data_IF_699851801440
#
_entry.id   IF_699851801440
#
_cell.length_a   1.000
_cell.length_b   1.000
_cell.length_c   1.000
_cell.angle_alpha   90.00
_cell.angle_beta   90.00
_cell.angle_gamma   90.00
#
_symmetry.space_group_name_H-M   'P 1'
#
loop_
_entity.id
_entity.type
_entity.pdbx_description
1 polymer ?
#
# COMPACT_ATOMS: atom_id res chain seq x y z
N UNK A 1 9.16 7.26 -9.11
CA UNK A 1 9.93 6.47 -8.45
C UNK A 1 9.44 5.76 -7.78
N UNK A 2 9.79 6.31 -6.09
CA UNK A 2 9.05 5.80 -4.60
C UNK A 2 7.79 5.31 -4.87
N UNK A 3 6.76 6.15 -5.19
CA UNK A 3 5.56 6.02 -5.20
C UNK A 3 5.30 4.78 -6.47
N UNK A 4 5.77 4.27 -7.17
CA UNK A 4 5.55 3.26 -7.91
C UNK A 4 5.98 2.50 -7.55
N UNK A 5 7.51 1.82 -6.73
CA UNK A 5 8.05 0.83 -6.24
C UNK A 5 6.83 0.59 -4.81
N UNK A 6 6.63 1.94 -4.10
CA UNK A 6 5.28 1.41 -3.01
C UNK A 6 4.64 0.81 -3.43
N UNK A 7 3.91 1.18 -4.76
CA UNK A 7 2.46 0.19 -5.38
C UNK A 7 3.18 -1.30 -5.60
N UNK A 8 4.16 -1.32 -6.52
CA UNK A 8 4.77 -2.67 -6.84
C UNK A 8 4.67 -3.49 -6.08
N UNK A 9 5.26 -3.32 -4.07
CA UNK A 9 5.34 -4.30 -3.26
C UNK A 9 3.71 -4.56 -2.82
N UNK A 10 2.49 -4.24 -3.05
CA UNK A 10 1.55 -4.72 -2.97
C UNK A 10 1.09 -5.43 -4.46
N UNK A 11 1.48 -5.19 -5.72
CA UNK A 11 0.20 -5.58 -6.77
C UNK A 11 1.23 -7.06 -7.03
N UNK A 12 2.57 -7.18 -6.66
CA UNK A 12 3.68 -7.89 -7.13
C UNK A 12 3.19 -9.47 -6.65
N UNK A 13 3.42 -10.51 -7.89
CA UNK A 13 2.71 -11.89 -7.10
C UNK A 13 4.28 -12.59 -6.21
N UNK A 14 4.65 -12.79 -5.24
CA UNK A 14 5.49 -13.81 -4.76
C UNK A 14 6.10 -14.18 -5.86
N UNK A 15 5.66 -14.69 -6.80
CA UNK A 15 6.64 -15.38 -7.94
C UNK A 15 7.16 -14.56 -8.83
N UNK A 16 6.84 -13.03 -8.91
CA UNK A 16 7.32 -12.19 -9.53
C UNK A 16 8.57 -11.44 -8.85
N UNK A 17 8.52 -11.18 -7.53
CA UNK A 17 9.31 -10.33 -6.58
C UNK A 17 9.98 -10.84 -5.99
N UNK A 18 9.97 -11.92 -5.56
CA UNK A 18 10.49 -12.78 -4.77
C UNK A 18 10.65 -12.57 -3.23
N UNK A 19 10.02 -11.71 -3.28
CA UNK A 19 9.59 -11.67 -1.55
C UNK A 19 8.09 -11.24 -1.30
N UNK A 20 8.01 -11.39 -0.13
CA UNK A 20 6.51 -11.33 0.57
C UNK A 20 5.55 -9.73 0.29
N UNK A 21 4.52 -10.21 -0.44
CA UNK A 21 3.68 -8.78 -0.43
C UNK A 21 3.85 -8.54 0.49
N UNK A 22 3.71 -6.66 0.17
CA UNK A 22 3.55 -5.74 1.72
C UNK A 22 4.97 -5.78 2.38
N UNK A 23 6.31 -6.06 1.79
CA UNK A 23 7.25 -6.61 2.79
C UNK A 23 7.57 -5.08 3.48
N UNK A 24 7.15 -3.95 2.84
CA UNK A 24 7.52 -2.30 3.55
C UNK A 24 6.78 -2.56 4.96
N UNK A 25 5.28 -2.80 4.76
CA UNK A 25 4.55 -3.04 6.10
C UNK A 25 4.83 -3.79 6.88
N UNK A 26 5.47 -5.12 6.50
CA UNK A 26 5.77 -6.35 7.58
C UNK A 26 7.06 -5.68 8.56
N UNK A 27 7.44 -4.57 7.81
CA UNK A 27 8.89 -3.93 8.24
C UNK A 27 8.25 -2.76 9.23
N UNK A 28 7.00 -2.63 9.11
CA UNK A 28 6.52 -1.27 10.22
C UNK A 28 6.69 0.19 9.55
N UNK A 29 7.29 0.09 7.99
CA UNK A 29 7.37 1.10 7.20
C UNK A 29 5.58 1.30 6.17
N UNK A 30 5.47 2.72 6.51
CA UNK A 30 4.03 2.32 6.36
C UNK A 30 4.16 3.96 4.95
N UNK A 31 3.47 3.12 4.16
CA UNK A 31 3.57 3.89 2.21
C UNK A 31 2.10 4.15 2.19
N UNK A 32 2.08 5.18 0.78
CA UNK A 32 0.91 5.78 0.08
C UNK A 32 0.29 4.81 0.08
N UNK A 33 -0.33 3.81 -0.19
CA UNK A 33 -1.05 2.71 -0.12
C UNK A 33 -1.42 2.29 1.20
N UNK A 34 -1.20 2.29 1.84
CA UNK A 34 -1.05 2.36 3.39
C UNK A 34 -2.42 3.34 4.17
N UNK A 35 -1.05 4.48 4.13
CA UNK A 35 -2.36 5.52 4.49
C UNK A 35 -3.61 5.69 3.61
N UNK A 36 -3.53 5.76 2.12
CA UNK A 36 -4.97 6.00 1.73
C UNK A 36 -6.31 4.68 2.23
N UNK A 37 -5.71 3.26 2.40
CA UNK A 37 -6.41 2.21 3.40
C UNK A 37 -6.80 2.88 4.70
N UNK A 38 -5.67 3.36 5.66
CA UNK A 38 -6.02 4.13 6.54
C UNK A 38 -7.56 5.38 6.78
N UNK A 39 -7.24 5.51 5.61
CA UNK A 39 -8.33 6.71 5.29
C UNK A 39 -10.18 6.52 5.45
N UNK A 40 -10.10 4.94 4.68
CA UNK A 40 -11.18 4.66 4.73
C UNK A 40 -11.70 4.69 5.91
N UNK A 41 -13.40 4.66 5.81
CA UNK A 41 -14.09 5.03 7.61
C UNK A 41 -14.57 4.11 8.02
N UNK A 42 -14.88 3.03 6.86
CA UNK A 42 -15.11 1.23 7.74
C UNK A 42 -14.29 0.43 7.78
N UNK A 43 -12.82 0.21 6.93
CA UNK A 43 -12.16 -0.70 7.36
C UNK A 43 -10.55 0.10 7.94
N UNK A 44 -10.60 1.14 7.70
CA UNK A 44 -9.22 1.86 8.51
C UNK A 44 -9.25 1.75 9.65
N UNK A 45 -10.45 1.87 10.59
CA UNK A 45 -9.82 1.41 11.92
C UNK A 45 -9.66 -0.08 12.02
N UNK A 46 -10.31 -0.94 11.61
CA UNK A 46 -9.41 -2.42 11.58
C UNK A 46 -7.98 -2.33 11.17
N UNK A 47 -7.53 -1.50 9.85
CA UNK A 47 -6.50 -1.79 9.40
C UNK A 47 -5.44 -1.47 10.94
N UNK A 48 -5.51 -0.02 11.33
CA UNK A 48 -4.56 0.63 12.26
C UNK A 48 -4.85 -0.39 13.30
N UNK A 49 -5.69 -1.45 14.10
CA UNK A 49 -5.24 -2.34 15.48
C UNK A 49 -4.82 -3.03 15.04
N UNK A 50 -4.56 -3.54 13.41
CA UNK A 50 -3.88 -4.54 13.09
C UNK A 50 -2.44 -4.21 13.34
N UNK A 51 -2.44 -3.34 12.73
CA UNK A 51 -0.79 -2.09 12.16
C UNK A 51 -0.29 -1.87 13.83
N UNK A 52 -1.15 -1.92 15.07
CA UNK A 52 -0.59 -1.61 16.31
C UNK A 52 -0.60 -2.68 17.36
N UNK A 53 -0.91 -3.92 16.82
CA UNK A 53 -0.60 -4.98 17.65
C UNK A 53 1.18 -5.24 17.84
N UNK A 54 0.95 -5.63 18.49
CA UNK A 54 2.55 -6.16 19.05
C UNK A 54 3.25 -7.39 18.57
N UNK A 55 1.78 -8.85 18.31
CA UNK A 55 2.39 -9.71 17.91
C UNK A 55 1.61 -9.49 17.12
N UNK A 56 1.80 -9.62 15.24
CA UNK A 56 1.07 -9.80 14.12
C UNK A 56 1.11 -11.76 14.01
N UNK A 57 0.11 -11.89 13.16
CA UNK A 57 0.29 -13.33 12.48
C UNK A 57 0.32 -13.12 11.00
N UNK A 58 0.70 -14.70 10.36
CA UNK A 58 0.11 -14.14 8.96
C UNK A 58 -1.58 -13.94 8.89
N UNK A 59 -2.13 -14.50 9.70
CA UNK A 59 -3.81 -14.02 9.02
C UNK A 59 -4.02 -12.92 9.64
N UNK A 60 -3.34 -12.08 10.48
CA UNK A 60 -3.62 -10.51 10.38
C UNK A 60 -2.90 -9.91 9.42
N UNK A 61 -1.86 -10.38 8.77
CA UNK A 61 -1.19 -9.46 7.75
C UNK A 61 -1.91 -9.86 5.97
N UNK A 62 -2.71 -11.14 5.97
CA UNK A 62 -3.47 -11.44 4.96
C UNK A 62 -4.87 -10.27 4.82
N UNK A 63 -5.42 -10.30 6.47
CA UNK A 63 -6.15 -9.01 6.51
C UNK A 63 -6.11 -7.54 6.36
N UNK A 64 -5.04 -7.44 7.05
CA UNK A 64 -4.11 -6.07 6.60
C UNK A 64 -4.60 -6.17 4.71
N UNK A 65 -3.82 -7.21 4.17
CA UNK A 65 -3.45 -6.80 2.35
C UNK A 65 -5.06 -6.78 2.21
N UNK A 66 -5.97 -7.23 2.61
CA UNK A 66 -7.26 -7.34 2.12
C UNK A 66 -8.46 -7.02 2.10
N UNK A 67 -8.07 -5.80 3.41
CA UNK A 67 -8.35 -4.45 3.58
C UNK A 67 -7.84 -3.32 2.90
N UNK A 68 -6.49 -3.11 2.72
CA UNK A 68 -5.81 -2.68 1.33
C UNK A 68 -6.18 -2.47 0.25
N UNK A 69 -6.95 -3.58 -0.27
CA UNK A 69 -7.17 -3.69 -1.58
C UNK A 69 -8.64 -3.48 -1.61
N UNK A 70 -9.24 -3.37 -0.63
CA UNK A 70 -10.66 -3.55 -0.75
C UNK A 70 -11.18 -2.03 -0.91
N UNK A 71 -10.24 -0.97 0.06
CA UNK A 71 -10.62 0.36 0.31
C UNK A 71 -9.83 0.49 -1.55
N UNK A 72 -9.77 0.17 -2.36
CA UNK A 72 -9.19 0.95 -3.65
C UNK A 72 -7.75 1.66 -3.40
N UNK A 73 -7.17 1.78 -2.51
CA UNK A 73 -6.10 2.45 -1.73
C UNK A 73 -5.07 2.46 -2.48
N UNK A 74 -4.86 1.07 -3.75
CA UNK A 74 -3.76 0.49 -4.43
C UNK A 74 -4.17 1.90 -5.63
N UNK A 75 -5.41 1.52 -6.19
CA UNK A 75 -5.54 2.76 -7.21
C UNK A 75 -5.80 4.33 -7.27
N UNK A 76 -5.93 4.64 -6.40
CA UNK A 76 -6.01 5.97 -5.57
C UNK A 76 -4.63 6.18 -5.83
N UNK A 77 -3.16 5.98 -5.32
CA UNK A 77 -1.64 5.69 -5.27
C UNK A 77 -1.80 5.74 -6.43
N UNK A 78 -1.98 4.57 -7.29
CA UNK A 78 -1.60 5.02 -8.86
C UNK A 78 -1.88 6.00 -9.29
N UNK A 79 -3.30 6.42 -9.04
CA UNK A 79 -3.68 7.83 -9.93
C UNK A 79 -2.50 8.68 -9.28
N UNK A 80 -1.95 9.06 -8.19
CA UNK A 80 -1.26 10.17 -7.68
C UNK A 80 -0.28 9.73 -8.21
N UNK A 81 0.32 8.88 -8.76
CA UNK A 81 1.79 8.18 -9.27
C UNK A 81 1.07 8.95 -10.86
N UNK A 82 0.10 8.77 -11.44
CA UNK A 82 0.00 9.39 -12.58
C UNK A 82 0.16 11.04 -13.16
N UNK A 83 -0.15 11.14 -12.10
CA UNK A 83 -0.21 12.81 -11.78
C UNK A 83 0.88 13.58 -11.73
N UNK A 84 2.11 12.99 -10.97
CA UNK A 84 3.14 13.16 -10.84
C UNK A 84 3.69 13.64 -11.41
N UNK A 85 3.81 12.30 -12.21
CA UNK A 85 4.45 11.90 -13.82
C UNK A 85 3.98 12.86 -14.89
N UNK A 86 2.39 13.20 -14.86
CA UNK A 86 2.31 14.23 -15.41
C UNK A 86 3.12 16.00 -15.53
N UNK A 87 2.69 16.37 -14.51
CA UNK A 87 3.68 17.29 -13.74
C UNK A 87 4.57 17.54 -14.07
N UNK A 88 5.63 16.48 -14.02
CA UNK A 88 7.38 16.33 -14.31
C UNK A 88 7.10 16.06 -15.61
N UNK A 89 6.48 15.95 -16.65
CA UNK A 89 6.62 16.08 -18.37
C UNK A 89 6.41 17.45 -18.50
N UNK A 90 5.38 18.23 -18.12
CA UNK A 90 4.64 19.39 -17.86
C UNK A 90 5.71 20.55 -17.82
N UNK A 91 6.93 20.41 -17.00
CA UNK A 91 8.05 21.07 -16.56
C UNK A 91 9.16 20.65 -17.33
N UNK A 92 9.04 19.75 -18.61
CA UNK A 92 10.27 19.61 -19.43
C UNK A 92 10.22 20.15 -20.78
N UNK A 93 8.96 20.91 -20.63
CA UNK A 93 8.66 22.19 -21.62
C UNK A 93 8.28 23.60 -21.52
#
# INVERSE_FOLDING_TARGET
>A
FQITDDILDFIGSEDVMGKPVGSDLRQGIITIPVIYALQDRLRGPRLQDIINKDIKTENDWDEAFSIIEDTGALNASQQLCDRYLQKAKDKLH
#
